data_IF_817727894537
#
_entry.id   IF_817727894537
#
_cell.length_a   1.000
_cell.length_b   1.000
_cell.length_c   1.000
_cell.angle_alpha   90.00
_cell.angle_beta   90.00
_cell.angle_gamma   90.00
#
_symmetry.space_group_name_H-M   'P 1'
#
loop_
_entity.id
_entity.type
_entity.pdbx_description
1 polymer ?
#
# COMPACT_ATOMS: atom_id res chain seq x y z
N UNK A 1 -24.36 -8.79 1.96
CA UNK A 1 -23.49 -8.08 1.49
C UNK A 1 -22.70 -7.72 2.84
N UNK A 2 -21.77 -8.03 2.82
CA UNK A 2 -21.02 -8.36 3.76
C UNK A 2 -20.10 -6.88 3.39
N UNK A 3 -20.18 -5.82 3.49
CA UNK A 3 -19.43 -4.11 3.50
C UNK A 3 -18.33 -4.51 4.35
N UNK A 4 -17.18 -4.30 3.74
CA UNK A 4 -15.98 -4.52 4.91
C UNK A 4 -15.60 -3.27 4.87
N UNK A 5 -16.76 -3.10 6.74
CA UNK A 5 -15.78 -1.72 7.73
C UNK A 5 -14.45 -2.26 7.86
N UNK A 6 -13.54 -1.79 6.92
CA UNK A 6 -12.57 -1.31 7.56
C UNK A 6 -12.37 -0.30 8.12
N UNK A 7 -12.47 0.14 9.45
CA UNK A 7 -12.24 1.28 10.19
C UNK A 7 -10.97 1.10 10.15
N UNK A 8 -10.43 2.14 10.65
CA UNK A 8 -9.02 2.41 10.72
C UNK A 8 -8.51 1.78 11.79
N UNK A 9 -7.91 0.36 11.33
CA UNK A 9 -6.82 -0.47 12.32
C UNK A 9 -6.52 0.09 13.05
N UNK A 10 -5.97 0.10 14.59
CA UNK A 10 -5.11 0.46 15.12
C UNK A 10 -3.42 0.58 14.29
N UNK A 11 -2.95 -0.29 13.96
CA UNK A 11 -1.61 -0.24 13.08
C UNK A 11 -2.20 1.05 11.40
N UNK A 12 -3.18 0.99 11.17
CA UNK A 12 -3.53 1.79 10.30
C UNK A 12 -3.08 3.41 10.46
N UNK A 13 -3.94 3.56 11.48
CA UNK A 13 -3.28 4.94 12.24
C UNK A 13 -1.75 5.51 12.80
N UNK A 14 -1.04 4.07 13.34
CA UNK A 14 0.20 3.91 13.77
C UNK A 14 1.32 4.63 11.92
N UNK A 15 0.69 3.54 11.27
CA UNK A 15 1.35 3.80 9.93
C UNK A 15 0.83 5.22 9.39
N UNK A 16 0.04 5.97 9.42
CA UNK A 16 -0.09 7.22 8.63
C UNK A 16 0.70 8.11 9.52
N UNK A 17 0.61 8.14 11.02
CA UNK A 17 2.01 8.69 11.93
C UNK A 17 3.29 8.42 11.49
N UNK A 18 3.91 7.50 10.98
CA UNK A 18 4.88 7.41 10.72
C UNK A 18 5.58 7.65 9.10
N UNK A 19 4.47 7.81 8.55
CA UNK A 19 4.47 8.59 7.13
C UNK A 19 4.82 10.06 7.07
N UNK A 20 5.67 10.65 6.42
CA UNK A 20 5.70 11.80 5.68
C UNK A 20 4.40 12.23 4.59
N UNK A 21 4.65 13.32 4.80
CA UNK A 21 4.15 13.76 3.65
C UNK A 21 3.82 13.15 2.29
N UNK A 22 4.63 13.06 1.53
CA UNK A 22 5.01 12.33 -0.05
C UNK A 22 4.93 11.13 0.11
N UNK A 23 5.74 10.22 1.50
CA UNK A 23 4.99 8.71 1.82
C UNK A 23 3.68 8.19 1.78
N UNK A 24 2.68 9.22 2.75
CA UNK A 24 1.20 9.49 2.77
C UNK A 24 0.46 9.61 1.50
N UNK A 25 0.48 10.29 0.56
CA UNK A 25 0.41 10.84 -1.04
C UNK A 25 0.36 9.85 -1.40
N UNK A 26 1.90 9.00 -1.34
CA UNK A 26 2.10 7.45 -1.56
C UNK A 26 1.14 6.29 -2.13
N UNK A 27 1.21 6.50 -0.50
CA UNK A 27 0.09 5.47 0.72
C UNK A 27 -1.28 5.40 0.02
N UNK A 28 -1.90 6.41 0.20
CA UNK A 28 -3.05 6.84 -0.86
C UNK A 28 -3.37 6.41 -1.95
N UNK A 29 -2.05 6.69 -3.12
CA UNK A 29 -2.48 6.55 -4.75
C UNK A 29 -2.47 4.72 -4.97
N UNK A 30 -1.73 4.06 -4.09
CA UNK A 30 -1.43 2.86 -4.16
C UNK A 30 -2.69 2.26 -3.82
N UNK A 31 -3.61 2.87 -2.31
CA UNK A 31 -4.61 2.13 -1.97
C UNK A 31 -5.90 2.62 -2.99
N UNK A 32 -5.90 3.55 -3.49
CA UNK A 32 -6.66 3.55 -4.85
C UNK A 32 -6.71 2.90 -5.87
N UNK A 33 -5.85 2.70 -6.21
CA UNK A 33 -4.61 1.51 -7.47
C UNK A 33 -5.63 0.21 -7.24
N UNK A 34 -5.32 -0.51 -6.04
CA UNK A 34 -5.82 -1.33 -5.37
C UNK A 34 -7.13 -1.43 -5.43
N UNK A 35 -8.06 -0.14 -4.90
CA UNK A 35 -9.24 -0.20 -5.12
C UNK A 35 -10.05 -0.53 -6.65
N UNK A 36 -9.16 0.12 -7.36
CA UNK A 36 -9.50 -0.19 -9.10
C UNK A 36 -9.36 -1.41 -9.83
N UNK A 37 -8.39 -2.09 -9.36
CA UNK A 37 -7.49 -3.30 -9.73
C UNK A 37 -7.66 -4.69 -8.83
N UNK A 38 -8.67 -4.34 -8.28
CA UNK A 38 -8.73 -5.57 -6.86
C UNK A 38 -8.44 -6.98 -7.12
N UNK A 39 -9.31 -7.38 -8.46
CA UNK A 39 -8.64 -8.58 -8.98
C UNK A 39 -7.27 -8.94 -9.00
N UNK A 40 -6.68 -8.09 -9.90
CA UNK A 40 -5.14 -8.24 -9.98
C UNK A 40 -4.73 -8.27 -8.91
N UNK A 41 -4.52 -7.31 -7.70
CA UNK A 41 -3.80 -7.45 -6.62
C UNK A 41 -4.14 -8.92 -5.98
N UNK A 42 -5.11 -9.47 -6.18
CA UNK A 42 -6.01 -10.52 -5.34
C UNK A 42 -5.44 -12.00 -5.72
N UNK A 43 -4.74 -11.85 -7.34
CA UNK A 43 -4.86 -12.98 -7.97
C UNK A 43 -2.79 -13.07 -8.41
N UNK A 44 -2.12 -11.84 -8.58
CA UNK A 44 -0.61 -11.64 -8.95
C UNK A 44 0.11 -12.27 -7.49
N UNK A 45 1.19 -12.24 -7.95
CA UNK A 45 1.90 -12.70 -7.50
C UNK A 45 2.73 -11.22 -6.73
N UNK A 46 3.85 -11.38 -5.41
CA UNK A 46 4.70 -10.17 -5.45
C UNK A 46 5.41 -9.66 -6.23
N UNK A 47 5.95 -10.02 -6.92
CA UNK A 47 6.80 -9.57 -8.07
C UNK A 47 5.96 -8.79 -9.09
N UNK A 48 5.03 -9.62 -9.53
CA UNK A 48 4.04 -8.64 -10.68
C UNK A 48 3.63 -7.55 -9.81
N UNK A 49 2.49 -7.39 -8.81
CA UNK A 49 2.27 -6.10 -8.19
C UNK A 49 3.64 -5.23 -8.13
N UNK A 50 4.77 -5.34 -7.80
CA UNK A 50 5.82 -4.84 -7.75
C UNK A 50 6.32 -4.33 -8.77
N UNK A 51 6.38 -4.60 -10.10
CA UNK A 51 6.61 -4.43 -11.33
C UNK A 51 4.90 -3.26 -12.07
N UNK A 52 3.76 -4.01 -11.34
CA UNK A 52 2.73 -3.08 -11.72
C UNK A 52 3.24 -1.46 -11.32
N UNK A 53 3.24 -1.98 -10.07
CA UNK A 53 3.66 -0.19 -9.42
C UNK A 53 4.87 0.62 -9.59
N UNK A 54 5.89 -0.05 -10.10
CA UNK A 54 7.03 0.61 -10.76
C UNK A 54 6.46 0.87 -12.47
N UNK A 55 6.10 0.07 -13.04
CA UNK A 55 6.32 -0.08 -14.60
C UNK A 55 5.02 1.10 -15.26
N UNK A 56 4.01 0.10 -14.36
CA UNK A 56 2.57 0.71 -14.75
C UNK A 56 1.92 1.86 -13.96
N UNK A 57 2.21 1.83 -12.95
CA UNK A 57 1.58 3.56 -11.72
C UNK A 57 3.03 4.38 -12.17
N UNK A 58 3.91 4.14 -12.54
CA UNK A 58 5.22 4.93 -12.63
C UNK A 58 5.48 5.53 -11.08
N UNK A 59 5.75 4.85 -9.94
CA UNK A 59 5.97 4.95 -8.66
C UNK A 59 7.84 4.48 -8.26
N UNK A 60 8.08 5.75 -7.26
CA UNK A 60 9.49 5.34 -7.71
C UNK A 60 10.16 4.28 -7.39
N UNK A 61 10.84 3.73 -7.32
CA UNK A 61 10.92 1.75 -6.57
C UNK A 61 11.35 2.19 -5.27
N UNK A 62 12.63 2.72 -5.32
CA UNK A 62 13.17 3.11 -3.82
C UNK A 62 11.78 4.13 -2.46
N UNK A 63 11.18 4.56 -3.07
CA UNK A 63 9.70 5.44 -1.83
C UNK A 63 8.69 4.12 -1.99
N UNK A 64 8.58 3.19 -2.73
CA UNK A 64 7.82 1.78 -2.73
C UNK A 64 8.51 0.91 -1.54
N UNK A 65 9.99 0.57 -1.93
CA UNK A 65 10.77 -0.10 -0.66
C UNK A 65 10.24 0.18 0.27
N UNK A 66 10.89 1.89 0.72
CA UNK A 66 10.55 2.27 2.11
C UNK A 66 9.24 2.23 2.73
N UNK A 67 8.26 2.76 2.21
CA UNK A 67 7.01 2.74 1.91
C UNK A 67 6.41 1.31 2.90
N UNK A 68 6.85 -0.07 2.08
CA UNK A 68 7.10 -1.07 2.23
C UNK A 68 7.65 -2.39 3.57
N UNK A 69 8.63 -1.59 3.84
CA UNK A 69 9.89 -1.44 5.20
C UNK A 69 9.22 -1.28 6.47
N UNK A 70 8.36 0.15 6.07
CA UNK A 70 7.71 1.00 7.34
C UNK A 70 6.17 0.08 7.57
N UNK A 71 5.57 -0.40 6.68
CA UNK A 71 4.41 -1.22 7.16
C UNK A 71 4.85 -2.79 7.57
N UNK A 72 5.92 -3.42 6.98
CA UNK A 72 6.21 -4.55 7.61
C UNK A 72 7.36 -4.45 9.36
N UNK A 73 7.68 -3.72 9.59
CA UNK A 73 7.71 -2.90 10.77
C UNK A 73 6.57 -2.70 11.40
N UNK A 74 5.49 -2.21 11.27
CA UNK A 74 4.68 -1.97 12.46
C UNK A 74 4.06 -3.54 12.31
N UNK A 75 3.92 -4.10 11.27
CA UNK A 75 3.22 -5.29 10.74
C UNK A 75 3.63 -6.79 12.23
N UNK A 76 4.78 -6.57 12.48
CA UNK A 76 5.66 -7.40 13.40
C UNK A 76 6.02 -7.05 14.83
N UNK A 77 4.80 -5.91 15.48
CA UNK A 77 5.05 -5.89 16.32
C UNK A 77 3.62 -6.40 17.04
#
# INVERSE_FOLDING_TARGET
>A
MDGLNIGPTLNSKKLYRMLNPEERLLYEEILEDIGKNQDFYTTSSPEEITDHLINKCDFPSEKIYNLFKKINSISRE
#
